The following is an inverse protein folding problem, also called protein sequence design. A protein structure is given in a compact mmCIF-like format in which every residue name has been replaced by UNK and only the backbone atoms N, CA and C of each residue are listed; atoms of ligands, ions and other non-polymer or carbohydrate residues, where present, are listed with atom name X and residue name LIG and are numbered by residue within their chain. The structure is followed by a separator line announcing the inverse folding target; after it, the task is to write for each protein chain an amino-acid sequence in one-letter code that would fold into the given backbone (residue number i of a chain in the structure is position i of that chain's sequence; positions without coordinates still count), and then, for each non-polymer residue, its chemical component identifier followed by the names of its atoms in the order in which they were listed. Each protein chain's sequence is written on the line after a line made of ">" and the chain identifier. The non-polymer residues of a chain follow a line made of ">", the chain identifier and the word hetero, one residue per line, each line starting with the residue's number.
data_IF_775519156907
#
_entry.id   IF_775519156907
#
_cell.length_a   1.000
_cell.length_b   1.000
_cell.length_c   1.000
_cell.angle_alpha   90.00
_cell.angle_beta   90.00
_cell.angle_gamma   90.00
#
_symmetry.space_group_name_H-M   'P 1'
#
loop_
_entity.id
_entity.type
_entity.pdbx_description
1 polymer ?
#
# COMPACT_ATOMS: atom_id res chain seq x y z
N UNK A 1 26.69 27.29 -25.41
CA UNK A 1 26.18 25.98 -25.37
C UNK A 1 27.64 25.10 -25.87
N UNK A 2 27.64 23.83 -25.38
CA UNK A 2 29.09 23.07 -25.54
C UNK A 2 28.33 21.79 -26.32
N UNK A 3 28.55 21.69 -27.72
CA UNK A 3 28.37 20.21 -28.16
C UNK A 3 29.50 19.35 -28.04
N UNK A 4 29.10 18.31 -27.45
CA UNK A 4 29.59 16.78 -27.27
C UNK A 4 29.66 15.93 -28.40
N UNK A 5 30.27 15.77 -29.77
CA UNK A 5 29.94 14.51 -30.23
C UNK A 5 30.52 13.27 -29.80
N UNK A 6 29.80 12.33 -29.33
CA UNK A 6 30.01 10.74 -28.93
C UNK A 6 30.89 10.00 -29.89
N UNK A 7 31.73 8.99 -29.18
CA UNK A 7 32.36 8.33 -30.12
C UNK A 7 31.56 6.95 -30.83
N UNK A 8 31.91 6.10 -31.66
CA UNK A 8 31.22 5.31 -32.01
C UNK A 8 31.57 3.78 -31.30
N UNK A 9 32.65 4.11 -31.15
CA UNK A 9 33.81 3.10 -30.26
C UNK A 9 34.79 3.73 -29.27
N UNK A 10 34.85 2.65 -28.23
CA UNK A 10 35.90 3.47 -27.02
C UNK A 10 36.50 2.14 -26.69
N UNK A 11 37.94 2.45 -26.32
CA UNK A 11 38.52 1.30 -25.43
C UNK A 11 38.05 0.75 -24.13
N UNK A 12 38.60 -0.72 -23.52
CA UNK A 12 38.21 -1.23 -22.25
C UNK A 12 38.12 0.11 -21.18
N UNK A 13 38.65 0.84 -21.65
CA UNK A 13 39.06 2.32 -20.36
C UNK A 13 37.81 3.22 -20.70
N UNK A 14 37.07 3.39 -21.76
CA UNK A 14 35.94 4.28 -22.07
C UNK A 14 36.69 5.52 -22.69
N UNK A 15 38.05 5.02 -23.35
CA UNK A 15 38.63 6.30 -23.96
C UNK A 15 38.06 6.21 -25.96
N UNK A 16 37.85 7.40 -26.21
CA UNK A 16 37.28 7.42 -27.42
C UNK A 16 38.91 6.87 -28.00
N UNK A 17 38.48 6.05 -29.51
CA UNK A 17 39.67 5.51 -30.21
C UNK A 17 39.96 6.43 -31.28
N UNK A 18 40.58 6.36 -32.32
CA UNK A 18 40.93 6.91 -33.65
C UNK A 18 39.87 7.07 -33.95
N UNK A 19 39.22 8.35 -35.21
CA UNK A 19 38.25 7.84 -35.96
C UNK A 19 38.29 7.06 -36.99
N UNK A 20 39.31 6.62 -37.33
CA UNK A 20 39.86 5.50 -39.03
C UNK A 20 39.00 4.08 -38.25
N UNK A 21 39.87 3.68 -36.78
CA UNK A 21 39.07 2.98 -36.34
C UNK A 21 37.97 2.49 -35.68
N UNK A 22 37.46 3.72 -35.19
CA UNK A 22 36.02 3.73 -34.88
C UNK A 22 34.82 3.65 -35.87
N UNK A 23 35.31 3.80 -37.27
CA UNK A 23 34.22 3.58 -38.17
C UNK A 23 35.05 1.94 -39.02
N UNK A 24 35.81 1.30 -38.97
CA UNK A 24 36.02 0.65 -39.27
C UNK A 24 36.04 -0.97 -38.48
N UNK A 25 35.68 -0.75 -36.68
CA UNK A 25 35.63 -1.37 -35.81
C UNK A 25 33.81 -1.55 -36.28
N UNK A 26 33.27 -0.70 -36.01
CA UNK A 26 31.57 -0.32 -36.39
C UNK A 26 31.39 -1.18 -37.77
N UNK A 27 32.07 -0.85 -38.67
CA UNK A 27 31.55 -1.82 -40.18
C UNK A 27 31.81 -3.01 -39.97
N UNK A 28 33.12 -3.09 -39.45
CA UNK A 28 33.46 -4.88 -39.46
C UNK A 28 32.36 -5.65 -38.28
N UNK A 29 31.99 -4.98 -37.22
CA UNK A 29 30.71 -5.08 -36.66
C UNK A 29 29.68 -5.94 -36.86
N UNK A 30 29.22 -4.51 -37.72
CA UNK A 30 28.16 -4.60 -38.30
C UNK A 30 27.93 -5.60 -39.76
N UNK A 31 28.87 -5.82 -40.26
CA UNK A 31 28.68 -6.98 -41.17
C UNK A 31 29.05 -8.39 -41.18
N UNK A 32 29.70 -8.21 -40.30
CA UNK A 32 30.81 -10.16 -39.93
C UNK A 32 31.25 -10.20 -40.99
N UNK A 33 32.05 -11.69 -40.90
CA UNK A 33 32.68 -12.11 -42.10
C UNK A 33 32.06 -11.79 -43.85
N UNK A 34 30.65 -12.22 -43.80
CA UNK A 34 30.11 -12.25 -44.95
C UNK A 34 29.38 -11.48 -45.56
N UNK A 35 28.65 -10.39 -44.41
CA UNK A 35 27.64 -9.67 -45.21
C UNK A 35 28.18 -8.04 -45.87
N UNK A 36 27.36 -8.46 -46.70
CA UNK A 36 27.70 -7.19 -48.06
C UNK A 36 26.15 -6.14 -48.10
N UNK A 37 26.22 -4.97 -47.75
CA UNK A 37 25.44 -3.75 -47.89
C UNK A 37 25.13 -3.40 -48.88
N UNK A 38 24.11 -2.69 -49.28
CA UNK A 38 23.84 -1.66 -49.91
C UNK A 38 23.88 -0.44 -49.18
N UNK A 39 23.43 0.17 -48.60
CA UNK A 39 23.65 1.63 -47.92
C UNK A 39 24.47 1.24 -46.87
N UNK A 40 25.56 2.27 -46.47
CA UNK A 40 26.02 2.34 -44.96
C UNK A 40 26.38 3.87 -44.73
N UNK A 41 25.90 4.38 -43.72
CA UNK A 41 25.22 5.52 -43.19
C UNK A 41 25.85 5.40 -41.70
N UNK A 42 26.54 6.96 -41.64
CA UNK A 42 26.99 7.48 -40.27
C UNK A 42 26.38 8.71 -39.54
N UNK A 43 25.18 8.27 -38.58
CA UNK A 43 24.17 9.60 -38.36
C UNK A 43 24.58 9.82 -36.68
N UNK A 44 24.38 11.22 -36.35
CA UNK A 44 24.47 11.82 -35.87
C UNK A 44 22.90 12.53 -34.81
N UNK A 45 22.32 11.68 -33.86
CA UNK A 45 21.21 12.03 -32.76
C UNK A 45 21.37 13.05 -31.66
N UNK A 46 21.04 14.23 -32.49
CA UNK A 46 21.13 15.39 -31.39
C UNK A 46 20.47 15.07 -30.30
N UNK A 47 20.97 15.46 -28.70
CA UNK A 47 20.16 15.06 -28.01
C UNK A 47 20.59 16.62 -26.40
N UNK A 48 19.75 17.11 -26.50
CA UNK A 48 19.73 18.50 -25.36
C UNK A 48 19.71 18.18 -24.13
N UNK A 49 20.59 17.86 -22.90
CA UNK A 49 21.03 18.17 -21.80
C UNK A 49 20.16 19.09 -20.69
N UNK A 50 19.86 19.42 -20.43
CA UNK A 50 19.27 20.73 -19.49
C UNK A 50 19.70 20.21 -17.90
N UNK A 51 20.48 21.10 -17.34
CA UNK A 51 19.84 21.07 -15.91
C UNK A 51 19.09 21.53 -14.97
N UNK A 52 18.89 20.61 -14.11
CA UNK A 52 17.44 21.02 -12.90
C UNK A 52 17.95 21.65 -12.03
N UNK A 53 17.25 22.48 -11.10
CA UNK A 53 17.56 23.14 -9.96
C UNK A 53 18.02 22.25 -8.78
N UNK A 54 17.25 21.22 -8.97
CA UNK A 54 17.02 19.90 -7.87
C UNK A 54 18.08 19.48 -7.95
N UNK A 55 19.10 19.57 -9.22
CA UNK A 55 20.02 18.40 -9.32
C UNK A 55 20.03 17.49 -10.45
N UNK A 56 21.37 17.04 -11.55
CA UNK A 56 20.59 16.30 -12.61
C UNK A 56 20.40 16.84 -13.60
N UNK A 57 19.69 15.83 -14.89
CA UNK A 57 19.65 16.76 -16.16
C UNK A 57 18.21 15.94 -16.75
N UNK A 58 17.05 16.70 -17.36
CA UNK A 58 16.48 16.41 -18.12
C UNK A 58 17.22 16.61 -19.51
N UNK A 59 17.00 14.71 -20.29
CA UNK A 59 17.20 14.71 -21.62
C UNK A 59 16.26 14.87 -22.67
N UNK A 60 16.38 16.26 -23.98
CA UNK A 60 15.82 16.09 -24.67
C UNK A 60 16.44 15.43 -26.18
N UNK A 61 15.04 14.77 -26.75
CA UNK A 61 15.60 14.57 -28.43
C UNK A 61 14.97 15.66 -29.00
N UNK A 62 16.39 16.23 -29.98
CA UNK A 62 16.00 17.25 -30.48
C UNK A 62 15.40 17.21 -31.68
N UNK A 63 15.24 15.88 -32.49
CA UNK A 63 14.35 15.64 -33.55
C UNK A 63 13.07 15.06 -33.42
N UNK A 64 12.85 15.23 -31.97
CA UNK A 64 11.39 14.97 -31.60
C UNK A 64 10.68 13.61 -32.08
N UNK A 65 11.55 12.46 -32.22
CA UNK A 65 11.16 11.63 -33.00
C UNK A 65 10.31 10.73 -31.43
N UNK A 66 11.20 11.12 -30.42
CA UNK A 66 10.63 10.11 -28.67
C UNK A 66 9.83 10.70 -28.47
N UNK A 67 8.59 10.35 -27.55
CA UNK A 67 7.72 11.19 -26.92
C UNK A 67 7.46 10.56 -25.40
N UNK A 68 7.21 11.15 -24.56
CA UNK A 68 6.97 10.24 -22.97
C UNK A 68 5.33 10.64 -22.71
N UNK A 69 4.95 9.93 -22.06
CA UNK A 69 3.43 10.04 -21.61
C UNK A 69 3.57 9.48 -20.23
N UNK A 70 2.61 10.61 -19.72
CA UNK A 70 2.72 10.58 -18.23
C UNK A 70 1.01 10.77 -17.81
N UNK A 71 0.83 9.37 -17.05
CA UNK A 71 -0.56 9.41 -16.94
C UNK A 71 -0.54 10.07 -15.79
N UNK A 72 -1.88 11.33 -15.36
CA UNK A 72 -2.19 11.77 -13.91
C UNK A 72 -3.37 10.95 -13.50
N UNK A 73 -3.24 11.36 -12.40
CA UNK A 73 -4.96 11.16 -11.55
C UNK A 73 -5.87 12.25 -11.47
N UNK A 74 -7.19 12.52 -11.81
CA UNK A 74 -7.72 14.01 -11.42
C UNK A 74 -8.58 13.25 -9.75
N UNK A 75 -8.38 14.39 -8.99
CA UNK A 75 -8.84 13.90 -7.50
C UNK A 75 -10.05 13.91 -7.78
N UNK A 76 -10.68 13.75 -6.62
CA UNK A 76 -12.36 14.45 -6.32
C UNK A 76 -12.16 15.35 -6.08
N UNK A 77 -13.11 15.79 -6.01
CA UNK A 77 -13.14 17.41 -5.47
C UNK A 77 -13.78 17.44 -3.92
N UNK A 78 -12.61 16.93 -3.19
CA UNK A 78 -12.49 16.85 -1.80
C UNK A 78 -12.70 17.91 -1.09
N UNK A 79 -12.16 19.38 -1.06
CA UNK A 79 -13.35 20.52 -0.71
C UNK A 79 -14.53 20.90 -0.62
N UNK A 80 -15.19 19.98 -1.64
CA UNK A 80 -16.61 20.06 -1.72
C UNK A 80 -17.44 19.01 -1.16
N UNK A 81 -16.38 17.45 -1.03
CA UNK A 81 -16.78 16.20 -0.25
C UNK A 81 -16.79 17.14 1.18
N UNK A 82 -15.51 17.16 1.62
CA UNK A 82 -15.40 17.93 3.13
C UNK A 82 -16.27 18.17 3.75
N UNK A 83 -16.74 19.97 2.67
CA UNK A 83 -17.97 20.93 3.21
C UNK A 83 -18.89 20.14 3.44
N UNK A 84 -19.40 18.93 2.85
CA UNK A 84 -21.31 18.13 3.27
C UNK A 84 -20.37 17.30 4.51
N UNK A 85 -19.83 17.05 4.81
CA UNK A 85 -19.55 16.27 5.61
C UNK A 85 -19.17 17.03 7.14
N UNK A 86 -18.51 18.18 6.86
CA UNK A 86 -18.81 19.52 8.15
C UNK A 86 -20.19 19.91 8.13
N UNK A 87 -20.84 19.59 7.43
CA UNK A 87 -22.52 19.82 7.77
C UNK A 87 -23.28 19.19 8.61
N UNK A 88 -22.76 17.80 8.62
CA UNK A 88 -23.56 17.04 9.19
C UNK A 88 -23.06 16.97 10.51
N UNK A 89 -24.43 16.85 11.37
CA UNK A 89 -24.20 16.34 13.12
C UNK A 89 -24.79 15.72 13.60
N UNK A 90 -25.39 14.43 13.14
CA UNK A 90 -25.80 13.01 13.92
C UNK A 90 -24.39 12.05 13.48
N UNK A 91 -23.84 11.30 14.18
CA UNK A 91 -23.56 10.07 14.06
C UNK A 91 -23.52 9.41 12.50
N UNK A 92 -24.52 9.05 12.84
CA UNK A 92 -25.48 8.00 12.19
C UNK A 92 -25.31 8.50 10.83
N UNK A 93 -25.62 10.00 9.80
CA UNK A 93 -25.55 10.27 9.00
C UNK A 93 -24.42 10.65 8.61
N UNK A 94 -23.30 10.92 9.42
CA UNK A 94 -21.70 11.13 9.04
C UNK A 94 -21.08 9.93 8.99
N UNK A 95 -21.36 8.78 9.36
CA UNK A 95 -21.00 7.42 9.10
C UNK A 95 -21.74 6.94 7.83
N UNK A 96 -22.86 7.24 7.35
CA UNK A 96 -23.41 6.76 6.46
C UNK A 96 -23.08 7.64 4.81
N UNK A 97 -22.26 8.88 5.30
CA UNK A 97 -21.97 9.46 4.36
C UNK A 97 -20.28 9.28 3.97
N UNK A 98 -19.78 9.34 4.99
CA UNK A 98 -17.78 8.48 4.79
C UNK A 98 -18.41 7.37 4.25
N UNK A 99 -18.82 6.42 4.51
CA UNK A 99 -19.60 5.18 3.70
C UNK A 99 -19.89 5.06 2.93
N UNK A 100 -20.51 6.21 2.09
CA UNK A 100 -21.69 5.88 0.73
C UNK A 100 -20.22 6.74 -0.13
N UNK A 101 -18.97 7.50 0.02
CA UNK A 101 -18.01 8.10 -0.73
C UNK A 101 -16.75 7.14 -0.71
N UNK A 102 -16.49 6.97 -2.51
CA UNK A 102 -15.44 5.92 -2.88
C UNK A 102 -13.86 6.74 -2.51
N UNK A 103 -13.29 6.61 -1.34
CA UNK A 103 -11.83 7.37 -1.04
C UNK A 103 -11.01 7.23 -1.84
N UNK A 104 -10.97 6.42 -2.27
CA UNK A 104 -9.82 5.46 -3.05
C UNK A 104 -9.67 6.18 -5.01
N UNK A 105 -11.25 6.27 -5.14
CA UNK A 105 -11.42 6.44 -6.48
C UNK A 105 -10.57 8.13 -7.09
N UNK A 106 -10.45 8.40 -8.69
CA UNK A 106 -9.79 9.13 -9.13
C UNK A 106 -11.40 9.89 -9.82
N UNK A 107 -11.11 11.10 -10.16
CA UNK A 107 -12.53 11.43 -10.70
C UNK A 107 -12.50 11.15 -12.48
N UNK A 108 -10.82 11.02 -12.14
CA UNK A 108 -10.91 10.49 -14.34
C UNK A 108 -9.04 10.37 -13.84
N UNK A 109 -8.39 10.06 -15.34
CA UNK A 109 -6.86 10.20 -15.64
C UNK A 109 -6.53 10.93 -16.84
N UNK A 110 -5.88 11.96 -16.94
CA UNK A 110 -5.25 13.05 -17.61
C UNK A 110 -4.14 12.43 -17.90
N UNK A 111 -3.77 12.84 -19.83
CA UNK A 111 -2.81 12.37 -20.08
C UNK A 111 -1.45 13.51 -20.84
N UNK A 112 -0.23 13.72 -19.95
CA UNK A 112 0.33 14.27 -20.48
C UNK A 112 1.32 13.96 -21.61
N UNK A 113 1.94 14.57 -22.71
CA UNK A 113 2.72 14.13 -23.90
C UNK A 113 4.12 14.92 -24.01
N UNK A 114 5.15 14.82 -22.80
CA UNK A 114 6.43 15.65 -23.14
C UNK A 114 7.58 15.16 -24.34
N UNK A 115 7.27 15.52 -25.56
CA UNK A 115 7.88 15.49 -27.06
C UNK A 115 9.03 15.53 -26.20
N UNK A 116 9.77 14.94 -27.00
CA UNK A 116 11.28 14.85 -27.04
C UNK A 116 12.23 14.40 -25.61
N UNK A 117 11.25 14.64 -24.66
CA UNK A 117 11.71 14.01 -22.89
C UNK A 117 12.41 12.36 -23.15
N UNK A 118 13.43 12.39 -23.06
CA UNK A 118 14.02 10.73 -22.91
C UNK A 118 13.54 10.44 -21.57
N UNK A 119 12.52 8.95 -21.56
CA UNK A 119 12.34 8.47 -20.44
C UNK A 119 13.48 7.51 -19.85
N UNK A 120 13.94 7.03 -21.13
CA UNK A 120 15.30 6.16 -21.01
C UNK A 120 16.79 6.19 -20.15
N UNK A 121 17.24 5.81 -19.42
CA UNK A 121 18.31 6.23 -18.74
C UNK A 121 19.71 6.51 -19.44
N UNK A 122 19.91 7.42 -20.06
CA UNK A 122 21.47 7.21 -21.05
C UNK A 122 22.85 7.97 -20.41
N UNK A 123 22.96 7.93 -19.09
CA UNK A 123 24.15 7.97 -18.29
C UNK A 123 24.93 7.13 -18.64
N UNK A 124 24.83 5.98 -19.39
CA UNK A 124 26.16 5.34 -19.64
C UNK A 124 26.81 5.24 -21.11
N UNK A 125 25.57 6.43 -22.19
CA UNK A 125 26.02 6.84 -23.21
C UNK A 125 26.47 8.24 -22.92
N UNK A 126 26.28 8.78 -22.41
CA UNK A 126 26.71 10.46 -22.02
C UNK A 126 28.27 10.33 -21.23
N UNK A 127 28.70 9.37 -20.50
CA UNK A 127 29.56 9.25 -19.84
C UNK A 127 31.30 9.80 -20.59
N UNK A 128 31.27 9.16 -22.15
CA UNK A 128 32.40 9.24 -22.43
C UNK A 128 32.64 10.47 -23.53
N UNK A 129 33.93 10.87 -23.85
CA UNK A 129 34.54 12.23 -23.79
C UNK A 129 34.30 12.38 -25.23
N UNK A 130 34.48 13.35 -25.91
CA UNK A 130 34.25 14.05 -27.19
C UNK A 130 35.11 13.65 -28.14
N UNK A 131 34.75 13.20 -29.23
CA UNK A 131 35.26 12.89 -30.93
C UNK A 131 35.22 13.09 -32.03
N UNK A 132 36.27 13.37 -32.83
CA UNK A 132 36.17 14.03 -33.99
C UNK A 132 35.44 13.07 -35.28
N UNK A 133 34.69 11.81 -35.01
CA UNK A 133 34.25 10.98 -36.19
C UNK A 133 33.11 11.42 -37.23
N UNK A 134 33.51 11.57 -38.49
CA UNK A 134 32.89 12.06 -39.44
C UNK A 134 31.51 11.46 -39.22
N UNK A 135 29.98 12.81 -39.21
CA UNK A 135 29.08 11.87 -39.29
C UNK A 135 27.88 13.03 -39.84
N UNK A 136 26.62 12.77 -40.56
CA UNK A 136 25.49 13.09 -40.87
C UNK A 136 24.83 13.74 -39.10
N UNK A 137 24.89 14.87 -38.88
CA UNK A 137 23.87 15.06 -37.81
C UNK A 137 22.40 15.05 -38.41
N UNK A 138 21.03 14.73 -37.22
CA UNK A 138 19.74 14.38 -37.91
C UNK A 138 19.49 15.94 -37.39
N UNK A 139 18.33 16.36 -38.52
CA UNK A 139 17.80 17.83 -38.53
C UNK A 139 17.59 17.90 -36.84
N UNK A 140 17.64 18.74 -36.13
CA UNK A 140 16.89 19.10 -34.63
C UNK A 140 15.70 20.68 -35.18
N UNK A 141 14.72 19.72 -34.49
CA UNK A 141 13.14 19.91 -34.56
C UNK A 141 12.47 20.63 -32.96
N UNK A 142 13.34 21.01 -32.52
CA UNK A 142 12.49 21.04 -31.34
C UNK A 142 13.88 22.65 -31.12
N UNK A 143 13.02 23.64 -31.07
CA UNK A 143 13.77 25.35 -30.32
C UNK A 143 13.93 25.08 -29.02
N UNK A 144 14.79 26.18 -28.61
CA UNK A 144 14.73 26.44 -27.11
C UNK A 144 13.54 27.37 -26.43
N UNK A 145 12.93 27.94 -27.12
CA UNK A 145 11.40 28.14 -26.66
C UNK A 145 10.66 27.20 -25.96
N UNK A 146 10.57 25.78 -27.38
CA UNK A 146 9.77 24.71 -26.66
C UNK A 146 10.50 23.53 -25.59
N UNK A 147 11.78 23.56 -25.64
CA UNK A 147 12.11 22.52 -24.52
C UNK A 147 12.16 23.30 -22.99
N UNK A 148 12.03 24.85 -22.82
CA UNK A 148 11.72 25.65 -21.88
C UNK A 148 10.22 25.34 -21.44
N UNK A 149 9.06 25.35 -22.34
CA UNK A 149 8.55 25.28 -22.17
C UNK A 149 7.48 23.63 -21.57
N UNK A 150 8.44 22.91 -22.41
CA UNK A 150 8.41 21.34 -21.91
C UNK A 150 8.96 21.31 -20.59
N UNK A 151 9.72 21.84 -20.27
CA UNK A 151 10.73 21.37 -18.74
C UNK A 151 9.57 22.55 -17.86
N UNK A 152 8.88 23.19 -18.03
CA UNK A 152 8.17 23.72 -17.35
C UNK A 152 6.56 23.08 -16.93
N UNK A 153 6.24 22.61 -17.93
CA UNK A 153 4.84 21.77 -17.91
C UNK A 153 5.32 20.58 -17.34
N UNK A 154 6.50 20.05 -16.81
CA UNK A 154 7.11 18.76 -16.38
C UNK A 154 7.15 19.70 -15.01
N UNK A 155 7.92 20.50 -14.77
CA UNK A 155 8.23 20.64 -12.89
C UNK A 155 6.63 21.11 -12.65
N UNK A 156 6.05 22.24 -13.26
CA UNK A 156 4.36 22.24 -12.97
C UNK A 156 3.54 20.96 -12.95
N UNK A 157 3.75 19.53 -13.88
CA UNK A 157 3.00 18.53 -13.16
C UNK A 157 3.92 17.81 -11.97
N UNK A 158 4.84 18.05 -11.74
CA UNK A 158 5.41 17.27 -10.27
C UNK A 158 4.62 18.44 -9.12
N UNK A 159 4.39 19.49 -9.04
CA UNK A 159 4.31 20.39 -8.33
C UNK A 159 2.71 20.19 -8.03
N UNK A 160 1.97 19.70 -9.36
CA UNK A 160 0.80 19.10 -9.07
C UNK A 160 0.22 18.01 -8.28
N UNK A 161 0.98 16.79 -8.62
CA UNK A 161 1.62 15.59 -7.80
C UNK A 161 1.89 15.56 -6.14
N UNK A 162 3.04 16.64 -6.00
CA UNK A 162 2.55 16.80 -4.93
C UNK A 162 1.47 17.82 -3.78
N UNK A 163 0.99 18.28 -4.71
CA UNK A 163 -0.20 19.25 -4.03
C UNK A 163 -0.76 17.78 -4.25
N UNK A 164 -1.50 16.95 -4.84
CA UNK A 164 -2.64 16.05 -4.52
C UNK A 164 -1.83 15.06 -3.58
N UNK A 165 -0.55 14.79 -3.30
CA UNK A 165 -0.18 13.45 -2.19
C UNK A 165 -0.53 14.50 -1.11
N UNK A 166 -0.35 16.18 -1.08
CA UNK A 166 -0.79 16.76 0.23
C UNK A 166 -2.39 17.14 0.41
N UNK A 167 -2.82 16.92 -0.31
CA UNK A 167 -4.31 16.68 -0.11
C UNK A 167 -4.72 15.85 0.45
N UNK A 168 -4.68 14.70 -0.43
CA UNK A 168 -5.17 13.00 -0.20
C UNK A 168 -4.48 13.09 1.58
N UNK A 169 -3.26 13.23 2.12
CA UNK A 169 -2.93 13.49 3.95
C UNK A 169 -3.85 14.13 4.45
N UNK A 170 -3.92 15.33 3.91
CA UNK A 170 -5.02 16.24 4.50
C UNK A 170 -6.34 16.38 4.59
N UNK A 171 -7.11 15.32 3.99
CA UNK A 171 -8.27 14.94 3.98
C UNK A 171 -8.43 13.42 4.67
N UNK A 172 -7.74 12.91 4.57
CA UNK A 172 -7.64 11.70 5.58
C UNK A 172 -7.49 12.05 6.91
N UNK A 173 -6.49 13.09 7.41
CA UNK A 173 -6.62 13.12 8.45
C UNK A 173 -7.85 14.43 9.02
N UNK A 174 -8.34 14.84 8.23
CA UNK A 174 -10.23 15.47 8.82
C UNK A 174 -10.81 14.38 9.02
N UNK A 175 -11.15 13.24 8.70
CA UNK A 175 -12.22 11.99 8.51
C UNK A 175 -11.73 11.61 9.74
N UNK A 176 -10.63 11.01 9.76
CA UNK A 176 -9.78 10.52 10.37
C UNK A 176 -10.38 11.37 12.02
N UNK A 177 -9.95 12.37 12.01
CA UNK A 177 -10.15 13.24 13.40
C UNK A 177 -11.93 13.04 13.39
N UNK A 178 -12.54 13.23 12.46
CA UNK A 178 -13.88 13.21 13.23
C UNK A 178 -14.37 11.89 13.62
N UNK A 179 -13.76 10.73 12.66
CA UNK A 179 -14.38 9.74 13.59
C UNK A 179 -13.98 9.68 15.08
N UNK A 180 -12.27 10.35 15.14
CA UNK A 180 -11.78 9.52 16.40
C UNK A 180 -12.91 10.79 17.71
N UNK A 181 -13.03 11.48 17.22
CA UNK A 181 -14.40 12.75 17.79
C UNK A 181 -15.88 11.52 18.45
N UNK A 182 -16.57 11.04 17.52
CA UNK A 182 -17.53 10.04 17.85
C UNK A 182 -17.21 8.95 18.12
N UNK A 183 -15.97 8.36 18.15
CA UNK A 183 -15.37 7.36 18.99
C UNK A 183 -15.57 7.62 20.27
N UNK A 184 -14.66 8.77 20.56
CA UNK A 184 -14.57 9.28 21.86
C UNK A 184 -15.96 9.61 22.88
N UNK A 185 -16.78 10.70 22.05
CA UNK A 185 -18.11 10.16 22.72
C UNK A 185 -18.78 9.30 23.20
N UNK A 186 -18.74 8.19 22.27
CA UNK A 186 -18.93 6.81 22.29
C UNK A 186 -18.36 5.89 23.94
N UNK A 187 -16.95 6.29 23.68
CA UNK A 187 -16.64 5.64 24.95
C UNK A 187 -16.25 6.47 26.10
N UNK A 188 -17.16 8.01 26.09
CA UNK A 188 -17.53 8.80 27.46
C UNK A 188 -19.33 7.87 28.04
N UNK A 189 -19.71 8.15 26.86
CA UNK A 189 -21.45 7.10 27.27
C UNK A 189 -21.21 6.06 27.20
N UNK A 190 -20.23 4.77 26.91
CA UNK A 190 -19.77 3.40 27.56
C UNK A 190 -19.35 3.65 29.42
N UNK A 191 -18.61 5.05 29.57
CA UNK A 191 -18.65 5.20 30.88
C UNK A 191 -19.99 5.41 31.83
N UNK A 192 -20.36 6.57 31.12
CA UNK A 192 -21.78 6.78 31.88
C UNK A 192 -22.47 6.23 32.69
N UNK A 193 -22.69 5.03 31.31
CA UNK A 193 -24.03 3.60 31.28
C UNK A 193 -23.25 2.88 32.48
N UNK A 194 -22.09 2.84 32.22
CA UNK A 194 -21.46 1.51 33.32
C UNK A 194 -21.67 2.05 34.81
N UNK A 195 -21.21 3.42 35.05
CA UNK A 195 -21.57 4.26 36.53
C UNK A 195 -22.93 4.07 36.78
N UNK A 196 -23.76 4.34 35.77
CA UNK A 196 -25.31 4.47 36.30
C UNK A 196 -25.50 3.21 36.64
N UNK A 197 -25.45 1.61 35.50
CA UNK A 197 -25.92 0.97 36.10
C UNK A 197 -24.81 0.23 37.57
N UNK A 198 -23.74 0.31 37.46
CA UNK A 198 -23.16 0.01 38.93
C UNK A 198 -23.75 0.57 40.28
N UNK A 199 -23.73 1.77 40.13
CA UNK A 199 -24.75 2.76 41.35
C UNK A 199 -26.05 1.75 41.52
N UNK A 200 -26.62 1.36 40.33
CA UNK A 200 -28.27 0.78 40.78
C UNK A 200 -28.35 -0.57 41.40
N UNK A 201 -26.76 -1.49 40.75
CA UNK A 201 -26.46 -2.46 41.30
C UNK A 201 -26.20 -2.34 42.79
N UNK A 202 -25.60 -1.45 43.55
CA UNK A 202 -24.88 -1.26 44.62
C UNK A 202 -26.18 -0.91 45.47
N UNK A 203 -26.86 -0.26 45.05
CA UNK A 203 -27.79 0.40 45.74
C UNK A 203 -28.86 -1.06 46.03
N UNK A 204 -28.85 -2.10 45.44
CA UNK A 204 -30.01 -3.13 45.32
C UNK A 204 -29.26 -3.88 45.90
N UNK A 205 -27.58 -3.95 46.30
CA UNK A 205 -27.38 -4.63 47.09
C UNK A 205 -27.29 -4.68 48.69
N UNK A 206 -26.93 -2.94 48.60
CA UNK A 206 -27.33 -2.75 50.35
C UNK A 206 -28.41 -2.98 50.76
N UNK A 207 -29.52 -2.97 49.42
CA UNK A 207 -31.28 -3.12 49.57
C UNK A 207 -31.13 -4.45 50.20
N UNK A 208 -30.49 -5.15 49.60
CA UNK A 208 -30.64 -6.77 49.90
C UNK A 208 -30.14 -7.24 51.04
N UNK A 209 -28.49 -6.87 51.51
CA UNK A 209 -28.05 -6.50 52.59
C UNK A 209 -29.00 -6.54 54.12
N UNK A 210 -29.71 -5.12 54.02
CA UNK A 210 -30.78 -5.10 54.98
C UNK A 210 -32.15 -5.53 54.92
N UNK A 211 -32.72 -5.91 54.27
CA UNK A 211 -33.86 -6.89 54.27
C UNK A 211 -33.42 -8.23 54.91
N UNK A 212 -31.98 -8.87 54.15
CA UNK A 212 -31.81 -10.26 54.97
C UNK A 212 -31.86 -10.66 56.26
N UNK A 213 -31.40 -8.74 56.65
CA UNK A 213 -30.83 -8.96 58.63
C UNK A 213 -32.74 -8.56 58.91
N UNK A 214 -33.54 -7.91 58.41
CA UNK A 214 -34.38 -8.03 58.68
C UNK A 214 -35.41 -9.06 58.61
N UNK A 215 -35.92 -9.88 57.62
CA UNK A 215 -35.94 -11.08 57.46
C UNK A 215 -35.78 -11.85 58.44
N UNK A 216 -34.16 -12.45 58.69
CA UNK A 216 -33.66 -13.58 59.62
C UNK A 216 -34.57 -13.14 60.77
N UNK A 217 -34.82 -11.89 61.35
CA UNK A 217 -34.91 -11.57 62.64
C UNK A 217 -36.76 -11.73 62.57
N UNK A 218 -37.32 -11.59 61.41
CA UNK A 218 -39.24 -11.72 61.42
C UNK A 218 -39.45 -13.27 61.52
N UNK A 219 -38.64 -13.66 60.43
CA UNK A 219 -38.66 -15.59 60.38
C UNK A 219 -38.45 -15.98 61.87
N UNK A 220 -37.17 -16.07 62.61
CA UNK A 220 -36.86 -16.12 63.66
C UNK A 220 -38.47 -16.00 64.90
N UNK A 221 -38.56 -15.02 64.22
CA UNK A 221 -40.00 -14.86 65.75
C UNK A 221 -41.42 -15.26 65.25
N UNK A 222 -41.48 -15.67 63.95
CA UNK A 222 -42.92 -15.71 63.40
C UNK A 222 -42.61 -17.60 63.44
N UNK A 223 -41.84 -17.85 63.32
CA UNK A 223 -41.14 -19.27 63.39
C UNK A 223 -41.13 -20.08 64.66
N UNK A 224 -40.69 -19.09 66.03
CA UNK A 224 -40.75 -19.45 66.93
C UNK A 224 -42.00 -19.97 67.75
N UNK A 225 -42.83 -18.49 67.33
CA UNK A 225 -43.90 -18.42 68.02
C UNK A 225 -45.20 -19.54 67.34
N UNK A 226 -44.99 -19.77 66.23
CA UNK A 226 -46.33 -20.95 64.99
C UNK A 226 -45.77 -22.32 65.81
N UNK A 227 -43.77 -22.31 65.45
CA UNK A 227 -43.55 -23.96 66.37
C UNK A 227 -44.10 -23.68 67.89
N UNK A 228 -43.91 -22.92 68.60
CA UNK A 228 -44.60 -23.46 70.12
C UNK A 228 -45.74 -23.34 70.38
N UNK A 229 -46.79 -22.62 69.42
CA UNK A 229 -48.20 -22.87 69.35
C UNK A 229 -48.42 -24.47 68.54
N UNK A 230 -47.66 -25.04 67.57
CA UNK A 230 -48.41 -26.12 66.96
C UNK A 230 -47.50 -27.32 67.77
N UNK A 231 -46.17 -27.45 67.99
CA UNK A 231 -45.68 -28.08 69.38
C UNK A 231 -46.68 -28.63 70.68
N UNK A 232 -47.41 -27.51 70.90
CA UNK A 232 -47.94 -27.58 72.63
C UNK A 232 -49.17 -28.52 72.37
N UNK A 233 -49.80 -28.96 71.45
CA UNK A 233 -50.67 -30.11 70.80
C UNK A 233 -50.19 -31.54 71.21
N UNK A 234 -48.73 -31.55 71.04
CA UNK A 234 -48.19 -32.62 70.74
C UNK A 234 -48.06 -33.50 71.91
N UNK A 235 -48.04 -32.90 72.93
CA UNK A 235 -48.49 -33.15 74.47
C UNK A 235 -49.65 -34.49 74.75
N UNK A 236 -51.06 -33.59 74.54
CA UNK A 236 -52.51 -34.46 73.92
C UNK A 236 -52.08 -35.60 73.22
N UNK A 237 -51.26 -35.41 72.27
CA UNK A 237 -51.26 -36.24 71.07
C UNK A 237 -50.18 -37.83 71.58
N UNK A 238 -49.35 -37.49 72.77
CA UNK A 238 -48.54 -38.80 73.32
C UNK A 238 -49.78 -38.85 74.45
N UNK A 239 -50.24 -38.25 74.53
CA UNK A 239 -51.50 -39.02 76.29
C UNK A 239 -52.42 -40.00 75.24
N UNK A 240 -52.64 -39.30 73.97
CA UNK A 240 -53.24 -39.88 73.34
C UNK A 240 -52.93 -41.76 73.11
N UNK A 241 -51.43 -41.28 72.54
CA UNK A 241 -50.83 -42.57 71.38
C UNK A 241 -50.54 -43.49 73.24
N UNK A 242 -50.27 -43.22 74.21
CA UNK A 242 -49.59 -43.86 75.56
C UNK A 242 -51.20 -44.40 76.07
N UNK A 243 -52.89 -43.78 75.62
CA UNK A 243 -53.83 -44.51 75.83
C UNK A 243 -54.28 -45.31 75.10
N UNK A 244 -53.86 -45.34 73.79
CA UNK A 244 -54.28 -46.31 73.02
C UNK A 244 -53.28 -47.21 73.10
N UNK A 245 -52.13 -47.44 73.30
CA UNK A 245 -51.03 -47.80 73.77
C UNK A 245 -51.22 -49.09 74.90
N UNK A 246 -52.27 -48.99 75.75
CA UNK A 246 -52.43 -49.19 76.94
C UNK A 246 -54.01 -50.16 76.68
N UNK A 247 -54.88 -49.60 75.41
CA UNK A 247 -55.95 -50.13 75.41
C UNK A 247 -55.84 -51.45 74.30
N UNK A 248 -54.89 -50.89 73.71
CA UNK A 248 -54.26 -52.30 72.33
C UNK A 248 -53.65 -53.26 73.03
N UNK A 249 -52.73 -53.18 74.18
CA UNK A 249 -52.44 -54.21 75.25
C UNK A 249 -52.95 -54.77 75.86
N UNK A 250 -54.09 -54.24 76.53
CA UNK A 250 -55.65 -54.50 77.30
C UNK A 250 -56.42 -55.50 76.17
N UNK A 251 -56.18 -55.60 74.57
CA UNK A 251 -56.95 -56.39 73.95
C UNK A 251 -58.41 -56.13 73.93
N UNK A 252 -58.57 -54.55 73.99
CA UNK A 252 -59.67 -53.38 73.76
C UNK A 252 -59.92 -52.97 72.52
N UNK A 253 -58.56 -53.09 72.05
CA UNK A 253 -58.93 -52.55 70.35
C UNK A 253 -57.96 -53.54 69.79
N UNK A 254 -57.81 -54.03 68.15
CA UNK A 254 -57.12 -54.81 67.73
C UNK A 254 -55.78 -54.34 66.97
N UNK A 255 -56.07 -53.27 66.73
CA UNK A 255 -54.97 -52.53 65.97
C UNK A 255 -54.84 -50.71 66.42
N UNK A 256 -52.85 -50.55 66.35
CA UNK A 256 -52.65 -49.22 67.26
C UNK A 256 -51.92 -48.26 65.79
N UNK A 257 -51.88 -49.03 64.59
CA UNK A 257 -51.68 -48.22 63.46
C UNK A 257 -51.68 -46.98 62.75
N UNK A 258 -52.96 -46.68 63.11
CA UNK A 258 -54.11 -45.50 62.83
C UNK A 258 -53.73 -44.31 63.77
N UNK A 259 -53.09 -44.69 64.91
CA UNK A 259 -52.81 -43.68 65.94
C UNK A 259 -51.54 -43.55 65.98
N UNK A 260 -50.61 -44.31 65.54
CA UNK A 260 -49.30 -44.33 65.42
C UNK A 260 -49.34 -43.19 64.31
N UNK A 261 -49.77 -43.56 63.16
CA UNK A 261 -49.92 -42.37 62.24
C UNK A 261 -49.84 -40.94 62.24
N UNK A 262 -51.50 -40.68 63.73
CA UNK A 262 -51.33 -39.38 63.71
C UNK A 262 -50.37 -38.77 64.21
N UNK A 263 -49.35 -39.16 64.88
CA UNK A 263 -47.78 -38.19 65.57
C UNK A 263 -47.10 -38.14 63.92
N UNK A 264 -46.91 -39.05 63.01
CA UNK A 264 -46.26 -38.70 62.02
C UNK A 264 -47.07 -37.44 61.23
N UNK A 265 -48.52 -37.79 60.62
CA UNK A 265 -49.43 -36.84 60.29
C UNK A 265 -48.96 -35.08 60.61
N UNK A 266 -49.25 -35.19 62.02
CA UNK A 266 -48.87 -33.55 62.77
C UNK A 266 -47.89 -33.26 62.56
N UNK A 267 -46.87 -34.37 62.98
CA UNK A 267 -45.48 -33.64 62.67
C UNK A 267 -44.58 -32.83 60.70
N UNK A 268 -45.84 -34.20 59.98
CA UNK A 268 -45.82 -33.30 58.63
C UNK A 268 -46.46 -32.06 58.07
N UNK A 269 -47.83 -31.99 58.70
CA UNK A 269 -48.62 -30.63 59.17
C UNK A 269 -47.58 -29.44 59.43
N UNK A 270 -46.74 -29.83 61.01
CA UNK A 270 -46.43 -28.49 61.40
C UNK A 270 -44.76 -28.42 60.18
N UNK A 271 -44.36 -29.61 59.95
CA UNK A 271 -43.19 -28.86 58.29
C UNK A 271 -43.50 -28.09 57.82
N UNK A 272 -44.92 -28.63 56.70
CA UNK A 272 -45.27 -28.04 56.13
C UNK A 272 -45.67 -26.44 56.28
N UNK A 273 -46.28 -26.41 57.58
CA UNK A 273 -46.95 -24.65 58.00
C UNK A 273 -45.54 -23.89 57.71
N UNK A 274 -44.71 -24.04 58.82
CA UNK A 274 -43.39 -23.51 58.96
C UNK A 274 -42.84 -23.33 57.81
N UNK A 275 -42.76 -24.29 56.58
CA UNK A 275 -42.11 -24.10 55.62
C UNK A 275 -42.91 -22.88 54.97
N UNK A 276 -44.51 -22.81 54.77
CA UNK A 276 -45.27 -21.94 54.63
C UNK A 276 -44.78 -20.53 54.59
N UNK A 277 -44.29 -20.47 55.89
CA UNK A 277 -43.84 -19.60 56.34
C UNK A 277 -42.43 -18.96 55.72
N UNK A 278 -41.67 -19.78 56.14
CA UNK A 278 -40.24 -19.85 55.44
C UNK A 278 -40.36 -19.19 53.46
N UNK A 279 -41.28 -19.72 52.79
CA UNK A 279 -41.48 -19.41 51.65
C UNK A 279 -42.05 -18.09 51.33
N UNK A 280 -42.44 -17.37 51.90
CA UNK A 280 -42.94 -15.92 51.39
C UNK A 280 -42.00 -14.86 52.04
N UNK A 281 -41.18 -15.29 53.13
CA UNK A 281 -39.64 -15.01 53.23
C UNK A 281 -38.73 -14.98 52.22
N UNK A 282 -38.30 -16.29 51.63
CA UNK A 282 -37.80 -16.38 50.63
C UNK A 282 -37.53 -15.64 49.28
N UNK A 283 -39.35 -15.86 49.75
CA UNK A 283 -39.73 -14.99 47.55
C UNK A 283 -39.48 -13.24 48.24
N UNK A 284 -39.78 -12.93 49.29
CA UNK A 284 -39.17 -10.89 49.07
C UNK A 284 -37.34 -11.23 48.93
N UNK A 285 -36.58 -12.02 49.35
CA UNK A 285 -35.25 -12.14 48.84
C UNK A 285 -35.46 -12.18 47.59
N UNK A 286 -35.76 -13.54 46.83
CA UNK A 286 -35.91 -13.49 45.93
C UNK A 286 -36.02 -12.78 44.54
N UNK A 287 -36.95 -11.57 45.03
CA UNK A 287 -36.95 -10.44 43.88
C UNK A 287 -36.09 -9.52 43.88
N UNK A 288 -35.25 -9.59 45.08
CA UNK A 288 -34.15 -8.44 45.36
C UNK A 288 -32.94 -9.27 44.12
N UNK A 289 -33.02 -10.34 44.63
CA UNK A 289 -32.13 -11.13 43.72
C UNK A 289 -32.16 -11.08 42.20
N UNK A 290 -33.64 -11.54 41.68
CA UNK A 290 -33.50 -11.20 40.02
C UNK A 290 -33.97 -9.79 39.69
N UNK A 291 -33.84 -8.71 40.65
CA UNK A 291 -33.82 -7.50 39.97
C UNK A 291 -32.09 -7.31 39.90
N UNK A 292 -31.37 -7.42 40.74
CA UNK A 292 -30.01 -7.68 40.76
C UNK A 292 -29.39 -8.39 39.20
N UNK A 293 -30.18 -9.62 39.33
CA UNK A 293 -29.39 -9.90 37.90
C UNK A 293 -29.99 -9.66 36.90
N UNK A 294 -31.48 -9.33 36.30
CA UNK A 294 -31.71 -8.12 35.34
C UNK A 294 -30.79 -6.77 35.05
N UNK A 295 -30.13 -6.22 36.51
CA UNK A 295 -29.88 -5.46 36.33
C UNK A 295 -28.71 -5.75 35.36
N UNK A 296 -27.36 -6.55 35.91
CA UNK A 296 -26.68 -6.94 35.44
C UNK A 296 -27.01 -7.41 33.85
N UNK A 297 -27.75 -8.00 33.70
CA UNK A 297 -27.78 -8.47 31.80
C UNK A 297 -28.38 -7.20 31.02
N UNK A 298 -28.95 -6.10 31.70
CA UNK A 298 -29.07 -5.17 31.19
C UNK A 298 -28.03 -4.42 30.84
N UNK A 299 -27.28 -4.14 31.96
CA UNK A 299 -25.62 -3.36 31.77
C UNK A 299 -24.81 -3.94 30.63
N UNK A 300 -24.83 -5.24 30.92
CA UNK A 300 -24.27 -6.44 29.77
C UNK A 300 -24.71 -5.45 28.05
N UNK A 301 -26.12 -5.60 28.23
CA UNK A 301 -26.82 -5.95 26.93
C UNK A 301 -26.22 -4.24 26.06
N UNK A 302 -26.72 -3.20 27.41
CA UNK A 302 -26.29 -1.28 27.31
C UNK A 302 -24.63 -1.62 26.60
N UNK A 303 -23.96 -2.29 27.37
CA UNK A 303 -22.60 -2.00 27.18
C UNK A 303 -21.93 -2.47 25.44
N UNK A 304 -22.52 -3.64 25.56
CA UNK A 304 -22.10 -4.07 24.24
C UNK A 304 -23.01 -3.34 23.06
N UNK A 305 -24.50 -2.57 22.69
CA UNK A 305 -24.48 -1.89 22.06
C UNK A 305 -23.80 -0.99 21.98
N UNK A 306 -23.25 -0.40 22.65
CA UNK A 306 -21.97 0.62 22.41
C UNK A 306 -20.64 -0.03 21.61
N UNK A 307 -20.69 -0.89 22.07
CA UNK A 307 -19.30 -1.62 21.68
C UNK A 307 -19.46 -1.61 20.23
N UNK A 308 -20.49 -2.37 19.95
CA UNK A 308 -21.25 -2.56 18.50
C UNK A 308 -21.04 -1.17 17.71
N UNK A 309 -21.03 -0.18 18.20
CA UNK A 309 -21.52 1.64 17.34
C UNK A 309 -19.53 1.66 17.57
N UNK A 310 -19.18 1.74 18.57
CA UNK A 310 -17.42 1.77 18.16
C UNK A 310 -16.91 0.95 17.10
N UNK A 311 -16.86 0.22 16.93
CA UNK A 311 -16.39 -0.98 16.36
C UNK A 311 -16.82 -0.51 14.57
N UNK A 312 -18.25 -0.19 14.51
CA UNK A 312 -18.59 0.40 13.41
C UNK A 312 -17.89 1.76 13.05
N UNK A 313 -17.38 2.34 13.88
CA UNK A 313 -16.72 3.60 13.66
C UNK A 313 -15.16 3.08 13.27
N UNK A 314 -14.28 2.24 13.82
CA UNK A 314 -13.09 1.62 14.04
C UNK A 314 -13.18 1.01 12.52
N UNK A 315 -14.13 0.05 11.76
CA UNK A 315 -14.07 -0.02 10.35
C UNK A 315 -14.42 1.17 9.57
N UNK A 316 -15.26 1.84 9.77
CA UNK A 316 -15.20 2.55 8.88
C UNK A 316 -13.87 3.69 8.51
N UNK A 317 -13.30 3.81 10.05
CA UNK A 317 -11.60 4.24 10.00
C UNK A 317 -10.60 3.37 8.90
N UNK A 318 -10.71 2.39 9.13
CA UNK A 318 -9.96 1.48 8.64
C UNK A 318 -9.92 1.23 7.28
N UNK A 319 -11.25 1.53 6.75
CA UNK A 319 -12.16 1.37 5.22
C UNK A 319 -11.07 2.36 4.58
N UNK A 320 -11.74 3.72 5.30
CA UNK A 320 -11.06 4.93 4.68
C UNK A 320 -9.73 5.18 4.30
N UNK A 321 -8.69 4.33 5.56
CA UNK A 321 -7.67 4.55 5.12
C UNK A 321 -7.00 3.97 3.98
N UNK A 322 -7.55 2.40 4.09
CA UNK A 322 -6.92 1.64 3.05
C UNK A 322 -6.92 2.65 1.53
N UNK A 323 -8.35 2.68 1.39
CA UNK A 323 -8.81 3.31 -0.01
C UNK A 323 -7.72 4.61 -0.44
N UNK A 324 -7.07 5.54 0.96
CA UNK A 324 -6.44 6.59 0.67
C UNK A 324 -5.11 6.09 0.54
N UNK A 325 -4.36 5.19 0.71
CA UNK A 325 -4.03 4.45 0.53
C UNK A 325 -3.20 3.94 -0.77
N UNK A 326 -4.28 3.07 -0.99
CA UNK A 326 -4.15 2.83 -2.68
C UNK A 326 -4.35 4.25 -3.73
N UNK A 327 -4.73 5.13 -3.23
CA UNK A 327 -5.28 6.33 -4.27
C UNK A 327 -3.47 7.09 -4.05
N UNK A 328 -2.90 6.86 -2.83
CA UNK A 328 -1.59 7.74 -2.47
C UNK A 328 -0.87 6.81 -3.44
N UNK A 329 -0.16 5.46 -3.23
CA UNK A 329 0.39 4.41 -4.09
C UNK A 329 0.50 4.94 -5.26
N UNK A 330 -1.12 5.66 -6.20
CA UNK A 330 -1.14 5.33 -7.43
C UNK A 330 -0.57 7.12 -8.17
N UNK A 331 -0.24 7.96 -6.66
CA UNK A 331 0.30 9.32 -7.04
C UNK A 331 1.88 8.99 -6.79
N UNK A 332 2.22 8.46 -5.87
CA UNK A 332 3.70 8.02 -5.69
C UNK A 332 4.38 7.79 -6.96
N UNK A 333 3.22 6.53 -7.50
CA UNK A 333 4.24 5.90 -8.75
C UNK A 333 4.44 6.84 -9.78
N UNK A 334 3.18 8.14 -10.34
CA UNK A 334 3.26 9.09 -10.72
C UNK A 334 4.18 10.25 -10.64
N UNK A 335 4.65 10.04 -9.55
CA UNK A 335 5.48 11.20 -8.60
C UNK A 335 6.89 10.36 -9.08
N UNK A 336 7.22 8.71 -8.95
CA UNK A 336 8.58 8.30 -8.82
C UNK A 336 8.44 8.28 -10.73
N UNK A 337 7.76 7.92 -11.69
CA UNK A 337 8.35 8.33 -12.94
C UNK A 337 8.11 9.83 -13.68
N UNK A 338 7.96 10.36 -13.14
CA UNK A 338 7.93 11.87 -13.52
C UNK A 338 9.54 12.13 -13.09
N UNK A 339 10.17 11.81 -11.87
CA UNK A 339 11.25 11.83 -11.29
C UNK A 339 12.37 11.32 -11.57
N UNK A 340 11.96 9.97 -12.64
CA UNK A 340 13.38 9.45 -12.97
C UNK A 340 13.05 10.22 -14.34
N UNK A 341 12.71 10.84 -15.08
CA UNK A 341 12.96 11.84 -16.36
C UNK A 341 14.38 12.71 -15.85
N UNK A 342 14.11 12.71 -15.25
CA UNK A 342 16.45 13.45 -14.40
C UNK A 342 17.03 12.45 -14.06
N UNK A 343 18.02 12.61 -14.90
CA UNK A 343 19.59 11.56 -14.64
C UNK A 343 20.40 12.62 -14.46
N UNK A 344 21.30 11.90 -13.60
CA UNK A 344 22.88 11.95 -13.41
C UNK A 344 23.93 11.96 -14.24
N UNK A 345 24.16 13.44 -14.72
CA UNK A 345 24.85 13.11 -15.85
C UNK A 345 26.34 13.36 -15.40
N UNK A 346 27.71 12.75 -15.91
CA UNK A 346 29.03 13.57 -15.27
C UNK A 346 29.54 14.97 -15.85
N UNK A 347 28.55 15.54 -16.76
CA UNK A 347 28.84 17.09 -16.65
C UNK A 347 28.08 18.06 -16.08
N UNK A 348 29.06 19.20 -15.73
CA UNK A 348 28.88 20.49 -14.73
C UNK A 348 27.93 21.44 -15.38
N UNK A 349 28.10 21.53 -17.18
CA UNK A 349 27.21 22.58 -17.57
C UNK A 349 25.87 22.67 -17.80
N UNK A 350 25.29 23.82 -17.24
CA UNK A 350 24.19 23.87 -17.42
C UNK A 350 23.33 23.14 -18.46
N UNK A 351 23.89 23.71 -19.90
CA UNK A 351 23.60 23.31 -21.08
C UNK A 351 24.24 22.34 -21.99
N UNK A 352 24.18 21.27 -22.00
CA UNK A 352 25.03 20.28 -22.94
C UNK A 352 24.30 20.05 -24.09
N UNK A 353 24.90 19.85 -25.44
CA UNK A 353 24.35 18.97 -26.48
C UNK A 353 25.33 17.98 -26.08
N UNK A 354 24.57 16.80 -26.56
CA UNK A 354 25.13 15.56 -27.06
C UNK A 354 24.78 15.01 -28.50
N UNK A 355 25.63 14.95 -29.34
CA UNK A 355 25.72 13.99 -30.16
C UNK A 355 26.14 12.66 -30.48
N UNK A 356 24.64 11.99 -30.27
CA UNK A 356 25.41 9.83 -30.17
C UNK A 356 25.03 9.25 -31.45
N UNK A 357 26.40 9.20 -32.12
CA UNK A 357 26.40 8.42 -33.14
C UNK A 357 26.14 7.07 -33.36
N UNK A 358 25.71 6.88 -34.76
CA UNK A 358 25.00 5.42 -34.96
C UNK A 358 25.49 4.96 -36.31
N UNK A 359 25.67 3.81 -36.15
CA UNK A 359 26.27 3.05 -37.88
C UNK A 359 24.77 2.66 -38.47
N UNK A 360 24.65 2.83 -39.29
CA UNK A 360 23.69 2.30 -40.03
C UNK A 360 23.54 1.41 -41.04
N UNK A 361 23.89 -0.35 -41.19
CA UNK A 361 24.08 -0.72 -42.55
C UNK A 361 23.07 -1.35 -42.68
N UNK A 362 22.27 -1.00 -43.69
CA UNK A 362 20.49 -1.52 -44.72
C UNK A 362 19.59 -0.80 -43.59
N UNK A 363 19.36 -2.03 -42.61
CA UNK A 363 18.04 -1.52 -41.65
C UNK A 363 18.31 -2.30 -40.30
N UNK A 364 19.76 -2.09 -40.05
CA UNK A 364 20.69 -2.42 -38.74
C UNK A 364 21.13 -1.18 -37.97
N UNK A 365 20.79 -1.56 -36.80
CA UNK A 365 21.59 -0.11 -36.26
C UNK A 365 22.93 -0.33 -35.21
N UNK A 366 23.78 0.10 -35.55
CA UNK A 366 25.13 0.49 -34.34
C UNK A 366 25.24 1.08 -33.51
N UNK A 367 25.23 1.11 -31.99
CA UNK A 367 25.16 1.98 -31.18
C UNK A 367 26.69 2.34 -30.46
N UNK A 368 26.93 3.14 -30.03
CA UNK A 368 28.54 3.02 -28.97
C UNK A 368 29.05 1.88 -28.89
N UNK A 369 30.27 1.41 -29.07
CA UNK A 369 30.75 0.35 -28.77
C UNK A 369 31.79 0.01 -28.19
N UNK A 370 32.20 -0.88 -27.00
CA UNK A 370 33.26 -1.17 -26.73
C UNK A 370 34.11 -2.11 -27.47
N UNK A 371 35.44 -1.73 -28.11
CA UNK A 371 36.48 -2.70 -28.15
C UNK A 371 37.10 -3.39 -27.38
N UNK A 372 37.49 -5.17 -27.97
CA UNK A 372 37.85 -5.88 -27.04
C UNK A 372 39.55 -6.07 -27.28
N UNK A 373 39.72 -5.11 -27.83
CA UNK A 373 41.41 -5.36 -28.31
C UNK A 373 41.84 -6.78 -28.91
N UNK A 374 43.02 -6.79 -29.15
CA UNK A 374 43.54 -8.30 -28.82
C UNK A 374 45.12 -7.84 -28.25
N UNK A 375 44.85 -8.59 -27.47
CA UNK A 375 46.64 -9.39 -26.65
C UNK A 375 47.48 -9.87 -27.85
N UNK A 376 48.14 -9.31 -28.72
CA UNK A 376 49.20 -9.95 -30.18
C UNK A 376 49.71 -11.26 -29.65
N UNK A 377 48.94 -12.37 -30.28
CA UNK A 377 48.51 -13.44 -30.78
C UNK A 377 50.42 -13.82 -30.96
N UNK A 378 50.89 -14.83 -30.04
CA UNK A 378 52.06 -15.25 -30.02
C UNK A 378 52.13 -16.33 -31.37
N UNK A 379 51.06 -17.10 -31.74
CA UNK A 379 51.15 -17.66 -33.30
C UNK A 379 50.62 -17.41 -33.64
N UNK A 380 50.98 -16.57 -35.00
CA UNK A 380 50.00 -15.84 -36.01
C UNK A 380 49.13 -16.54 -37.37
N UNK A 381 48.54 -17.60 -36.76
CA UNK A 381 48.13 -18.45 -37.88
C UNK A 381 46.59 -18.63 -37.46
N UNK A 382 45.86 -17.95 -36.55
CA UNK A 382 44.58 -18.05 -36.85
C UNK A 382 44.34 -16.52 -36.49
N UNK A 383 43.83 -15.65 -37.38
CA UNK A 383 42.40 -14.59 -37.21
C UNK A 383 41.42 -14.79 -36.40
N UNK A 384 40.86 -13.70 -35.77
CA UNK A 384 39.83 -13.76 -34.74
C UNK A 384 38.63 -13.61 -35.54
N UNK A 385 37.47 -14.06 -35.54
CA UNK A 385 36.46 -13.87 -35.72
C UNK A 385 35.68 -12.08 -35.84
N UNK A 386 35.45 -11.30 -36.87
CA UNK A 386 35.50 -10.17 -36.87
C UNK A 386 33.78 -9.77 -36.38
N UNK A 387 33.03 -10.92 -36.40
CA UNK A 387 31.33 -10.45 -35.26
C UNK A 387 32.01 -10.20 -33.82
N UNK A 388 33.39 -10.74 -33.34
CA UNK A 388 33.53 -10.44 -31.81
C UNK A 388 34.34 -9.29 -31.81
N UNK A 389 34.90 -8.56 -32.28
CA UNK A 389 35.46 -7.48 -32.01
C UNK A 389 34.85 -6.37 -31.31
N UNK A 390 34.02 -6.38 -31.07
CA UNK A 390 33.31 -5.22 -29.99
C UNK A 390 31.99 -5.82 -29.50
N UNK A 391 31.74 -5.06 -28.41
CA UNK A 391 30.35 -5.14 -26.92
C UNK A 391 29.76 -4.03 -27.80
N UNK A 392 28.38 -3.88 -27.87
CA UNK A 392 27.68 -2.89 -28.42
C UNK A 392 27.12 -2.34 -26.84
N UNK A 393 27.33 -1.27 -26.45
CA UNK A 393 26.58 -0.34 -25.16
C UNK A 393 25.07 -0.01 -25.45
N UNK A 394 24.65 -0.66 -24.23
CA UNK A 394 23.06 -1.01 -24.19
C UNK A 394 21.97 0.52 -24.77
N UNK A 395 21.49 0.62 -25.56
CA UNK A 395 20.72 1.94 -26.18
C UNK A 395 19.66 1.25 -26.97
N UNK A 396 18.55 1.35 -25.86
CA UNK A 396 17.20 1.17 -26.13
C UNK A 396 16.22 2.27 -27.03
N UNK A 397 16.98 2.81 -27.69
CA UNK A 397 16.52 4.20 -28.62
C UNK A 397 17.45 4.24 -30.23
N UNK A 398 16.33 3.80 -31.20
CA UNK A 398 16.95 3.97 -32.79
C UNK A 398 16.28 4.96 -32.94
N UNK A 399 17.32 5.69 -34.27
CA UNK A 399 16.36 7.26 -34.61
C UNK A 399 15.75 6.63 -35.92
N UNK A 400 14.38 6.79 -36.29
CA UNK A 400 13.56 6.98 -37.26
C UNK A 400 14.42 7.43 -38.67
N UNK A 401 15.11 6.94 -39.14
CA UNK A 401 15.95 7.76 -40.17
C UNK A 401 16.02 6.93 -41.51
N UNK A 402 16.09 7.61 -43.01
CA UNK A 402 16.56 7.09 -44.22
C UNK A 402 18.12 7.27 -44.49
N UNK A 403 18.67 6.10 -44.25
CA UNK A 403 19.85 6.26 -44.73
C UNK A 403 20.40 6.35 -46.34
N UNK A 404 21.29 7.67 -45.97
CA UNK A 404 21.99 7.94 -46.99
C UNK A 404 23.34 7.57 -48.02
N UNK A 405 24.08 7.07 -47.06
CA UNK A 405 25.13 6.30 -47.74
C UNK A 405 26.20 7.07 -47.68
N UNK A 406 26.40 7.74 -46.63
CA UNK A 406 27.47 8.79 -45.83
C UNK A 406 29.21 7.79 -46.08
N UNK A 407 28.93 6.69 -45.70
CA UNK A 407 30.46 5.66 -45.71
C UNK A 407 31.49 6.32 -46.59
N UNK A 408 30.88 5.64 -48.29
CA UNK A 408 31.49 5.89 -49.04
C UNK A 408 32.73 7.30 -49.24
N UNK A 409 31.65 8.38 -48.63
CA UNK A 409 32.88 9.62 -48.61
C UNK A 409 34.16 9.53 -48.18
N UNK A 410 34.61 8.66 -46.89
CA UNK A 410 35.58 8.93 -46.02
C UNK A 410 36.16 6.98 -46.40
N UNK A 411 36.20 7.05 -47.72
CA UNK A 411 36.79 5.34 -48.07
C UNK A 411 38.14 5.51 -47.23
N UNK A 412 38.67 6.49 -48.26
CA UNK A 412 40.33 6.43 -47.33
C UNK A 412 40.52 6.19 -45.82
N UNK A 413 40.00 7.05 -44.83
CA UNK A 413 39.70 6.58 -43.70
C UNK A 413 39.35 5.31 -43.17
N UNK A 414 38.60 4.70 -44.16
CA UNK A 414 37.92 3.41 -42.99
C UNK A 414 38.96 2.56 -43.31
N UNK A 415 39.87 2.95 -44.65
CA UNK A 415 40.68 1.73 -45.47
C UNK A 415 41.70 1.83 -44.52
N UNK A 416 42.10 2.96 -43.96
CA UNK A 416 43.10 2.73 -42.93
C UNK A 416 42.94 1.75 -41.55
N UNK A 417 41.73 1.98 -41.15
CA UNK A 417 41.57 1.57 -39.97
C UNK A 417 41.32 0.15 -40.00
N UNK A 418 41.28 -0.16 -41.49
CA UNK A 418 40.60 -1.80 -41.47
C UNK A 418 42.01 -2.32 -41.53
N UNK A 419 43.10 -1.96 -42.51
CA UNK A 419 44.32 -1.88 -42.30
C UNK A 419 44.93 -2.75 -41.31
N UNK A 420 44.90 -1.55 -40.14
CA UNK A 420 45.26 -1.62 -38.71
C UNK A 420 44.56 -2.54 -38.03
N UNK A 421 43.46 -2.62 -38.38
CA UNK A 421 42.41 -4.40 -38.19
C UNK A 421 42.95 -5.39 -38.07
N UNK A 422 43.49 -5.69 -39.21
CA UNK A 422 44.15 -6.74 -40.11
C UNK A 422 45.49 -6.85 -39.48
N UNK A 423 46.07 -6.18 -39.56
CA UNK A 423 47.50 -5.76 -38.57
C UNK A 423 47.62 -6.49 -37.47
N UNK A 424 46.17 -6.14 -36.38
CA UNK A 424 45.88 -6.70 -35.24
C UNK A 424 45.80 -8.18 -34.76
N UNK A 425 45.37 -8.61 -36.14
CA UNK A 425 45.13 -10.41 -36.28
C UNK A 425 43.60 -10.70 -36.25
N UNK A 426 42.68 -9.52 -36.47
CA UNK A 426 41.50 -9.52 -37.12
C UNK A 426 41.13 -9.84 -38.55
N UNK A 427 40.21 -11.12 -38.90
CA UNK A 427 39.80 -11.25 -40.27
C UNK A 427 38.91 -10.69 -40.87
N UNK A 428 39.86 -9.77 -41.36
CA UNK A 428 38.62 -8.42 -41.98
C UNK A 428 39.23 -8.26 -43.02
N UNK A 429 38.23 -7.41 -43.97
CA UNK A 429 38.55 -7.42 -45.91
C UNK A 429 39.27 -5.82 -45.56
N UNK A 430 40.42 -5.45 -46.95
CA UNK A 430 40.78 -4.95 -46.50
C UNK A 430 40.47 -3.42 -47.38
N UNK A 431 39.70 -2.94 -48.36
CA UNK A 431 38.66 -2.04 -49.22
C UNK A 431 37.70 -2.10 -48.78
N UNK A 432 37.11 -1.18 -48.96
CA UNK A 432 35.53 -0.53 -48.46
C UNK A 432 34.60 -1.28 -49.13
N UNK A 433 34.89 -0.80 -50.72
CA UNK A 433 33.99 -2.15 -51.35
C UNK A 433 34.28 -3.45 -51.76
N UNK A 434 34.91 -4.38 -50.43
CA UNK A 434 34.54 -5.30 -50.46
C UNK A 434 33.34 -5.67 -49.51
N UNK A 435 32.74 -4.76 -49.01
CA UNK A 435 31.35 -4.60 -47.97
C UNK A 435 30.47 -4.17 -48.31
N UNK A 436 30.54 -3.77 -49.89
CA UNK A 436 29.02 -3.60 -50.73
C UNK A 436 28.80 -4.61 -51.54
N UNK A 437 27.11 -4.40 -51.60
CA UNK A 437 26.85 -5.38 -52.97
C UNK A 437 27.49 -4.65 -54.37
#
# INVERSE_FOLDING_TARGET
>A
MKTIILPLVVDENGVPLPKEKQLAISLVRGTGKGYRAKVIDIVGWPFLAYRIQDGGYVVFDETAQISTEVQLNILQDYDRILSVLDSLKEEKDILDYINSVNWGESKGFSSINLKGIVSQNMKDVFKYGASDIPLRVLDRKLKDVEVRLLLSDWEGTKEKVKANLAMIDRVLERIVTTLTIWKGKRAEEKKQIQEEYDKRIAEAKDRLEKEVVEVKKEVEGEVKSLSSQLYSKMADIEVLLAKAEIDYTAGHIPNINSVASIKANYLNEISGKLDEVKAKYKQKIFSIVNEIESLNQAKQKALAEIDAKIKTIEEAEQRVRAQFNELKNREMATMEKLSSLSQYLSTVEEVVEFVVPFMIIDNSYLSIQTYKGVKKSLFGFLKKDPSEISTPINVNIRPNVTPVDTLRNYKDLVEDGLRQLYEEGWNVRRNLSDYYQ
#
